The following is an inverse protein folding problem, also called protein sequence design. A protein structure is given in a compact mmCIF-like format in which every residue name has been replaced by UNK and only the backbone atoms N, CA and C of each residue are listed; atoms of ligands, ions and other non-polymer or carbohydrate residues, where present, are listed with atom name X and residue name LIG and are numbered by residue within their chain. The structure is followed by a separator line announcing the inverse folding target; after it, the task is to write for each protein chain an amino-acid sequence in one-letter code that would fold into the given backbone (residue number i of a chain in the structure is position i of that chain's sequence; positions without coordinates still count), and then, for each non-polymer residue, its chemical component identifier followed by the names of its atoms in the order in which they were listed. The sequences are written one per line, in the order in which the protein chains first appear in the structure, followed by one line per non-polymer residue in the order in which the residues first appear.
data_IF_314203542014
#
_entry.id   IF_314203542014
#
_cell.length_a   1.000
_cell.length_b   1.000
_cell.length_c   1.000
_cell.angle_alpha   90.00
_cell.angle_beta   90.00
_cell.angle_gamma   90.00
#
_symmetry.space_group_name_H-M   'P 1'
#
loop_
_entity.id
_entity.type
_entity.pdbx_description
1 polymer ?
#
# COMPACT_ATOMS: atom_id res chain seq x y z
N UNK A 1 -14.10 -15.17 -4.25
CA UNK A 1 -13.27 -15.79 -3.31
C UNK A 1 -13.63 -15.91 -1.91
N UNK A 2 -14.81 -16.01 -1.78
CA UNK A 2 -15.79 -16.10 -0.48
C UNK A 2 -14.94 -15.05 0.53
N UNK A 3 -14.30 -14.43 0.68
CA UNK A 3 -13.94 -13.32 1.49
C UNK A 3 -15.30 -12.03 1.64
N UNK A 4 -15.50 -12.24 2.85
CA UNK A 4 -16.50 -10.64 3.28
C UNK A 4 -15.34 -9.51 3.61
N UNK A 5 -15.70 -8.54 2.74
CA UNK A 5 -15.06 -7.15 3.02
C UNK A 5 -16.27 -6.66 3.69
N UNK A 6 -15.55 -5.83 5.09
CA UNK A 6 -15.98 -5.10 5.98
C UNK A 6 -15.41 -3.89 5.97
N UNK A 7 -16.30 -2.58 5.78
CA UNK A 7 -15.24 -1.44 5.57
C UNK A 7 -15.48 -0.53 7.11
N UNK A 8 -14.03 0.28 6.98
CA UNK A 8 -14.00 1.03 7.82
C UNK A 8 -13.79 2.12 7.59
N UNK A 9 -14.70 3.00 7.25
CA UNK A 9 -14.92 4.53 6.43
C UNK A 9 -13.92 5.51 7.20
N UNK A 10 -12.55 6.23 6.60
CA UNK A 10 -12.72 7.20 7.06
C UNK A 10 -13.19 8.08 6.14
N UNK A 11 -13.04 9.56 6.22
CA UNK A 11 -13.91 10.47 6.11
C UNK A 11 -13.20 12.10 5.65
N UNK A 12 -13.22 12.94 4.88
CA UNK A 12 -12.48 14.09 4.33
C UNK A 12 -13.05 15.01 5.38
N UNK A 13 -13.75 15.03 6.34
CA UNK A 13 -13.63 15.91 8.23
C UNK A 13 -12.49 15.81 8.80
N UNK A 14 -11.78 14.20 8.68
CA UNK A 14 -10.69 13.87 9.11
C UNK A 14 -9.57 14.06 7.98
N UNK A 15 -9.55 14.26 6.88
CA UNK A 15 -8.62 14.32 5.88
C UNK A 15 -8.06 12.90 5.89
N UNK A 16 -8.93 11.99 5.83
CA UNK A 16 -8.77 10.23 5.56
C UNK A 16 -7.93 9.93 6.62
N UNK A 17 -7.70 10.44 7.66
CA UNK A 17 -6.90 9.55 8.55
C UNK A 17 -7.30 8.61 9.27
N UNK A 18 -6.56 7.71 9.72
CA UNK A 18 -6.83 6.10 10.20
C UNK A 18 -7.88 6.07 10.99
N UNK A 19 -9.42 6.26 11.03
CA UNK A 19 -10.20 5.88 12.17
C UNK A 19 -9.73 5.08 13.70
N UNK A 20 -10.35 5.40 14.53
CA UNK A 20 -10.27 5.61 15.64
C UNK A 20 -9.98 4.10 15.90
N UNK A 21 -9.19 3.49 16.60
CA UNK A 21 -8.92 1.92 17.30
C UNK A 21 -10.38 1.39 17.36
N UNK A 22 -11.30 1.39 17.94
CA UNK A 22 -12.54 1.27 18.58
C UNK A 22 -13.28 1.10 17.28
N UNK A 23 -13.50 1.52 16.30
CA UNK A 23 -14.08 1.15 15.24
C UNK A 23 -13.42 -0.41 14.60
N UNK A 24 -12.24 -0.26 14.56
CA UNK A 24 -11.91 -1.69 14.05
C UNK A 24 -12.03 -2.69 14.65
N UNK A 25 -11.78 -2.58 15.96
CA UNK A 25 -12.11 -3.52 17.54
C UNK A 25 -13.62 -4.53 16.75
N UNK A 26 -14.65 -3.28 17.06
CA UNK A 26 -15.84 -3.57 17.04
C UNK A 26 -16.25 -4.01 15.64
N UNK A 27 -15.41 -4.58 14.58
CA UNK A 27 -15.64 -5.57 13.58
C UNK A 27 -14.49 -6.38 13.30
N UNK A 28 -14.11 -6.68 14.65
CA UNK A 28 -13.66 -7.85 14.34
C UNK A 28 -13.36 -8.68 15.12
N UNK A 29 -13.96 -10.15 14.49
CA UNK A 29 -14.36 -11.43 14.95
C UNK A 29 -13.84 -12.36 14.66
N UNK A 30 -14.43 -13.45 15.54
CA UNK A 30 -13.01 -15.26 14.91
C UNK A 30 -13.00 -15.48 14.00
N UNK A 31 -13.71 -14.90 12.89
CA UNK A 31 -13.72 -14.95 11.59
C UNK A 31 -12.86 -14.44 10.66
N UNK A 32 -12.23 -12.86 11.08
CA UNK A 32 -11.45 -12.38 10.78
C UNK A 32 -10.24 -12.35 10.46
N UNK A 33 -9.79 -12.34 9.51
CA UNK A 33 -8.35 -12.71 8.64
C UNK A 33 -7.34 -11.73 8.57
N UNK A 34 -7.96 -10.68 8.15
CA UNK A 34 -6.93 -9.66 7.58
C UNK A 34 -7.19 -8.30 8.01
N UNK A 35 -6.46 -7.14 8.23
CA UNK A 35 -6.74 -5.52 7.53
C UNK A 35 -6.10 -5.59 6.75
N UNK A 36 -6.54 -4.99 5.19
CA UNK A 36 -6.31 -4.43 4.13
C UNK A 36 -6.22 -3.02 4.17
N UNK A 37 -5.10 -2.50 4.16
CA UNK A 37 -5.22 -1.32 4.00
C UNK A 37 -4.20 -0.84 2.32
N UNK A 38 -4.32 0.40 1.93
CA UNK A 38 -3.26 0.69 1.14
C UNK A 38 -2.39 2.25 1.57
N UNK A 39 -1.20 2.35 1.30
CA UNK A 39 -0.44 3.15 2.24
C UNK A 39 0.70 3.60 0.76
N UNK A 40 0.94 4.98 0.34
CA UNK A 40 0.37 5.94 0.09
C UNK A 40 -1.72 5.07 -0.25
N UNK A 41 -2.32 5.92 0.12
CA UNK A 41 -4.05 5.75 -0.40
C UNK A 41 -4.28 6.32 -1.34
N UNK A 42 -5.25 4.93 -1.99
CA UNK A 42 -5.65 5.48 -3.37
C UNK A 42 -7.14 5.07 -2.97
N UNK A 43 -7.86 6.54 -3.07
CA UNK A 43 -8.36 7.65 -4.33
C UNK A 43 -7.20 8.80 -3.34
N UNK A 44 -7.35 8.54 -2.04
CA UNK A 44 -7.12 9.87 -1.14
C UNK A 44 -5.93 10.61 -1.12
N UNK A 45 -4.96 9.64 -1.72
CA UNK A 45 -3.41 10.36 -1.06
C UNK A 45 -3.01 9.96 -0.16
N UNK A 46 -3.94 9.63 1.63
CA UNK A 46 -3.25 9.45 2.49
C UNK A 46 -2.02 8.95 2.98
N UNK A 47 -1.32 9.32 3.30
CA UNK A 47 -0.26 8.92 4.16
C UNK A 47 -0.20 8.54 5.60
N UNK A 48 -0.59 7.04 5.76
CA UNK A 48 -0.36 6.61 7.23
C UNK A 48 0.84 7.07 8.07
N UNK A 49 0.89 7.52 9.40
CA UNK A 49 1.89 8.37 9.54
C UNK A 49 2.34 6.81 11.00
N UNK A 50 3.65 6.61 11.11
CA UNK A 50 4.30 5.21 12.02
C UNK A 50 3.49 5.33 13.34
N UNK A 51 2.69 6.28 13.73
CA UNK A 51 2.18 5.95 15.00
C UNK A 51 0.64 5.54 14.32
N UNK A 52 -0.17 5.55 13.56
CA UNK A 52 -1.11 5.09 13.09
C UNK A 52 -0.95 3.59 12.84
N UNK A 53 0.26 3.15 11.40
CA UNK A 53 0.76 2.01 11.83
C UNK A 53 1.32 1.23 13.01
N UNK A 54 1.35 1.61 13.73
CA UNK A 54 1.71 1.04 15.59
C UNK A 54 0.49 0.53 16.06
N UNK A 55 -0.69 1.71 15.73
CA UNK A 55 -1.83 1.12 16.80
C UNK A 55 -2.57 0.16 15.96
N UNK A 56 -2.23 -0.13 14.34
CA UNK A 56 -3.01 -1.55 13.33
C UNK A 56 -1.84 -2.42 14.06
N UNK A 57 -1.03 -2.74 13.76
CA UNK A 57 0.27 -3.55 14.51
C UNK A 57 -0.28 -4.09 15.65
N UNK A 58 -0.59 -3.02 16.94
CA UNK A 58 -0.92 -3.58 17.93
C UNK A 58 -2.44 -4.57 18.01
N UNK A 59 -3.81 -3.82 17.36
CA UNK A 59 -4.46 -4.90 16.51
C UNK A 59 -4.19 -5.99 16.35
N UNK A 60 -3.47 -5.99 15.62
CA UNK A 60 -3.16 -7.28 14.43
C UNK A 60 -2.71 -8.57 15.27
N UNK A 61 -1.83 -7.99 16.11
CA UNK A 61 -1.01 -9.23 16.89
C UNK A 61 -1.77 -9.45 18.29
N UNK A 62 -2.98 -8.80 18.87
CA UNK A 62 -3.70 -8.53 19.79
C UNK A 62 -4.98 -9.79 19.17
N UNK A 63 -5.12 -10.06 18.21
CA UNK A 63 -6.01 -10.93 17.80
C UNK A 63 -5.61 -11.96 16.60
N UNK A 64 -4.33 -12.01 16.61
CA UNK A 64 -3.94 -13.03 15.48
C UNK A 64 -4.01 -12.62 13.66
N UNK A 65 -4.31 -11.71 13.38
CA UNK A 65 -4.76 -11.51 12.29
C UNK A 65 -3.48 -10.98 11.34
N UNK A 66 -3.60 -11.03 9.77
CA UNK A 66 -2.43 -10.56 8.74
C UNK A 66 -2.66 -8.89 8.91
N UNK A 67 -1.94 -8.17 8.58
CA UNK A 67 -2.12 -6.72 7.66
C UNK A 67 -1.43 -6.98 6.14
N UNK A 68 -2.50 -6.68 5.40
CA UNK A 68 -2.07 -6.68 4.06
C UNK A 68 -1.82 -5.36 3.57
N UNK A 69 -0.73 -4.86 3.29
CA UNK A 69 -0.53 -3.40 3.08
C UNK A 69 0.00 -3.62 1.53
N UNK A 70 -0.78 -2.95 0.39
CA UNK A 70 -0.85 -2.31 -0.64
C UNK A 70 -0.19 -0.99 -0.68
N UNK A 71 1.61 -1.01 -1.46
CA UNK A 71 2.33 -0.04 -1.28
C UNK A 71 2.86 0.31 -2.49
N UNK A 72 1.73 0.33 -3.56
CA UNK A 72 1.96 0.39 -4.63
C UNK A 72 2.69 2.26 -5.03
N UNK A 73 2.36 2.88 -3.99
CA UNK A 73 2.44 3.96 -4.52
C UNK A 73 3.40 4.81 -3.22
N UNK A 74 4.39 3.75 -2.86
CA UNK A 74 5.13 4.46 -1.99
C UNK A 74 6.30 5.73 -2.44
N UNK A 75 6.63 5.20 -3.61
CA UNK A 75 7.36 6.40 -4.17
C UNK A 75 6.57 7.91 -4.71
N UNK A 76 5.52 7.75 -4.32
CA UNK A 76 4.95 8.96 -4.61
C UNK A 76 4.56 9.71 -3.69
N UNK A 77 5.24 9.89 -2.68
CA UNK A 77 5.13 10.70 -1.27
C UNK A 77 5.82 11.95 -1.67
N UNK A 78 5.38 13.26 -1.37
CA UNK A 78 5.23 14.68 -1.51
C UNK A 78 5.96 15.09 -0.16
N UNK A 79 6.35 16.96 -0.42
CA UNK A 79 6.93 17.49 0.61
C UNK A 79 7.75 17.07 1.57
N UNK A 80 8.65 16.26 1.41
CA UNK A 80 10.10 15.79 2.25
C UNK A 80 9.74 14.54 2.68
N UNK A 81 8.02 13.94 2.88
CA UNK A 81 7.48 13.10 3.49
C UNK A 81 7.77 11.83 3.53
N UNK A 82 7.96 10.69 3.94
CA UNK A 82 8.41 9.42 3.79
C UNK A 82 7.41 8.23 4.13
N UNK A 83 7.05 7.51 3.36
CA UNK A 83 6.44 6.54 3.52
C UNK A 83 7.33 5.27 4.32
N UNK A 84 6.37 4.94 5.60
CA UNK A 84 6.62 3.56 6.37
C UNK A 84 5.89 2.49 5.76
N UNK A 85 6.96 1.69 5.37
CA UNK A 85 6.33 0.29 5.00
C UNK A 85 6.01 -0.59 6.33
N UNK A 86 4.87 -1.25 6.35
CA UNK A 86 4.46 -2.34 7.87
C UNK A 86 5.48 -3.44 7.80
N UNK A 87 6.43 -3.34 6.67
CA UNK A 87 7.60 -4.48 7.03
C UNK A 87 8.79 -3.55 8.16
N UNK A 88 8.78 -2.29 8.21
CA UNK A 88 9.43 -1.64 9.29
C UNK A 88 9.32 -2.03 10.55
N UNK A 89 7.94 -3.28 11.19
CA UNK A 89 7.16 -3.20 12.40
C UNK A 89 8.20 -4.88 12.69
N UNK A 90 9.05 -4.98 13.22
CA UNK A 90 9.70 -6.71 13.12
C UNK A 90 8.57 -7.95 14.18
N UNK A 91 7.97 -6.64 14.97
CA UNK A 91 6.85 -7.74 15.73
C UNK A 91 6.00 -8.34 14.89
N UNK A 92 5.16 -7.47 14.06
CA UNK A 92 4.72 -7.88 12.95
C UNK A 92 5.33 -9.33 11.56
N UNK A 93 6.84 -9.81 12.01
CA UNK A 93 7.25 -11.02 11.33
C UNK A 93 6.16 -11.73 10.68
N UNK A 94 5.40 -12.04 11.43
CA UNK A 94 4.47 -13.29 10.68
C UNK A 94 3.47 -12.46 10.47
N UNK A 95 2.53 -11.49 10.73
CA UNK A 95 1.17 -10.92 10.56
C UNK A 95 1.12 -9.84 9.37
N UNK A 96 2.24 -9.76 8.69
CA UNK A 96 2.51 -8.80 7.71
C UNK A 96 3.10 -9.22 5.91
N UNK A 97 1.98 -8.44 5.38
CA UNK A 97 2.31 -8.79 3.68
C UNK A 97 2.18 -6.97 3.30
N UNK A 98 3.34 -7.26 2.22
CA UNK A 98 3.36 -6.28 1.55
C UNK A 98 2.98 -6.68 0.18
N UNK A 99 2.08 -5.69 -0.51
CA UNK A 99 2.11 -6.09 -1.99
C UNK A 99 2.28 -4.54 -2.65
N UNK A 100 3.54 -4.88 -3.88
CA UNK A 100 4.18 -4.11 -4.53
C UNK A 100 4.06 -4.51 -5.99
N UNK A 101 4.11 -3.69 -7.23
CA UNK A 101 4.14 -3.45 -8.62
C UNK A 101 5.11 -2.30 -9.26
N UNK A 102 5.60 -3.05 -10.04
CA UNK A 102 6.27 -2.04 -11.21
C UNK A 102 5.27 -1.32 -12.07
N UNK A 103 4.10 -1.37 -11.85
CA UNK A 103 2.87 -0.88 -12.48
C UNK A 103 2.62 0.49 -12.28
N UNK A 104 2.87 1.39 -11.25
CA UNK A 104 2.84 2.46 -10.81
C UNK A 104 4.17 3.09 -10.57
N UNK A 105 5.48 2.63 -10.46
CA UNK A 105 6.99 2.69 -9.82
C UNK A 105 7.38 3.35 -11.32
N UNK A 106 7.08 2.74 -12.33
CA UNK A 106 8.23 2.94 -13.67
C UNK A 106 6.89 3.12 -14.53
N UNK A 107 5.86 3.58 -14.37
CA UNK A 107 4.42 3.55 -15.36
C UNK A 107 4.67 2.35 -16.42
N UNK A 108 5.02 1.21 -16.26
CA UNK A 108 4.80 -0.32 -16.29
C UNK A 108 3.81 -0.93 -16.12
N UNK A 109 2.21 0.06 -16.46
CA UNK A 109 1.17 -0.67 -15.79
C UNK A 109 1.13 -2.08 -17.33
N UNK A 110 1.80 -2.38 -18.55
CA UNK A 110 1.33 -2.94 -19.51
C UNK A 110 2.44 -4.58 -19.33
N UNK A 111 3.61 -4.05 -18.44
CA UNK A 111 4.36 -5.32 -18.36
C UNK A 111 3.55 -6.54 -17.19
N UNK A 112 2.50 -6.20 -16.22
CA UNK A 112 2.01 -7.12 -15.15
C UNK A 112 3.10 -7.53 -14.61
N UNK A 113 3.45 -7.21 -14.31
CA UNK A 113 5.07 -7.57 -12.80
C UNK A 113 4.40 -7.14 -11.56
N UNK A 114 4.50 -7.89 -10.02
CA UNK A 114 4.30 -6.84 -8.87
C UNK A 114 4.34 -8.52 -7.81
N UNK A 115 4.57 -8.07 -6.84
CA UNK A 115 4.93 -9.17 -5.97
C UNK A 115 4.44 -9.23 -4.82
N UNK A 116 4.62 -9.97 -3.56
CA UNK A 116 4.23 -10.02 -2.32
C UNK A 116 5.19 -10.22 -1.58
N UNK A 117 5.25 -9.48 -0.54
CA UNK A 117 6.93 -9.60 -0.07
C UNK A 117 6.50 -9.93 1.42
N UNK A 118 6.87 -11.01 2.06
CA UNK A 118 7.00 -10.94 3.41
C UNK A 118 7.64 -11.61 4.20
N UNK A 119 8.17 -11.57 5.67
CA UNK A 119 9.06 -12.60 6.38
C UNK A 119 8.42 -13.68 7.10
N UNK A 120 7.36 -13.88 7.23
CA UNK A 120 6.24 -15.22 7.30
C UNK A 120 6.70 -16.56 6.32
N UNK A 121 7.46 -17.49 6.93
CA UNK A 121 7.77 -18.75 6.19
C UNK A 121 6.01 -19.22 5.74
N UNK A 122 5.20 -19.29 6.79
CA UNK A 122 3.62 -20.14 6.68
C UNK A 122 3.40 -18.95 5.48
N UNK A 123 3.09 -17.97 5.94
CA UNK A 123 2.48 -16.93 4.30
C UNK A 123 3.13 -17.37 3.21
N UNK A 124 4.66 -16.66 3.13
CA UNK A 124 5.34 -17.25 1.82
C UNK A 124 4.97 -18.92 1.09
N UNK A 125 4.91 -19.88 2.24
CA UNK A 125 5.21 -21.00 2.01
C UNK A 125 3.57 -20.92 1.23
N UNK A 126 2.26 -20.79 1.76
CA UNK A 126 0.97 -20.69 1.08
C UNK A 126 0.99 -19.77 -0.43
N UNK A 127 1.44 -18.45 -0.48
CA UNK A 127 1.56 -18.34 -1.16
C UNK A 127 2.39 -18.53 -2.50
N UNK A 128 3.61 -19.35 -2.29
CA UNK A 128 4.06 -20.06 -3.46
C UNK A 128 3.11 -21.31 -4.00
N UNK A 129 2.21 -21.99 -3.10
CA UNK A 129 1.53 -22.74 -3.85
C UNK A 129 0.38 -22.33 -4.69
N UNK A 130 0.31 -20.83 -4.55
CA UNK A 130 -0.86 -19.84 -5.70
C UNK A 130 -0.03 -19.97 -7.00
N UNK A 131 1.37 -19.52 -6.74
CA UNK A 131 2.01 -19.11 -7.70
C UNK A 131 2.42 -19.88 -8.46
N UNK A 132 2.40 -20.86 -7.81
CA UNK A 132 2.93 -22.11 -8.44
C UNK A 132 1.62 -22.81 -9.55
N UNK A 133 0.73 -23.01 -9.15
CA UNK A 133 -0.88 -23.01 -9.73
C UNK A 133 -0.59 -22.40 -11.04
N UNK A 134 -0.85 -21.03 -10.39
CA UNK A 134 -0.84 -20.05 -11.95
C UNK A 134 0.54 -19.76 -12.62
N UNK A 135 1.32 -20.24 -12.74
CA UNK A 135 2.56 -20.49 -13.35
C UNK A 135 3.56 -18.98 -13.01
N UNK A 136 4.15 -18.80 -14.23
CA UNK A 136 5.13 -18.02 -13.99
C UNK A 136 5.05 -16.99 -14.97
N UNK A 137 5.46 -15.14 -14.29
CA UNK A 137 4.73 -13.95 -15.11
C UNK A 137 5.41 -14.36 -16.39
N UNK A 138 5.44 -13.33 -17.26
CA UNK A 138 5.60 -13.25 -18.44
C UNK A 138 7.86 -12.98 -18.67
N UNK A 139 7.74 -13.72 -19.07
CA UNK A 139 9.85 -13.35 -19.03
C UNK A 139 10.29 -12.13 -19.70
N UNK A 140 9.75 -11.67 -20.63
CA UNK A 140 9.89 -10.27 -20.73
C UNK A 140 9.80 -9.43 -19.78
N UNK A 141 8.75 -9.38 -18.99
CA UNK A 141 8.01 -8.37 -18.08
C UNK A 141 9.20 -8.25 -17.03
N UNK A 142 9.78 -9.71 -16.60
CA UNK A 142 10.61 -9.96 -15.31
C UNK A 142 12.00 -9.27 -15.79
N UNK A 143 12.30 -9.67 -17.17
CA UNK A 143 13.58 -8.45 -17.86
C UNK A 143 13.77 -7.20 -17.76
N UNK A 144 12.56 -7.07 -18.02
CA UNK A 144 12.07 -5.18 -18.31
C UNK A 144 12.29 -4.89 -16.59
N UNK A 145 11.58 -5.35 -15.80
CA UNK A 145 11.11 -5.19 -14.38
C UNK A 145 13.07 -5.03 -13.58
N UNK A 146 13.42 -6.22 -14.12
CA UNK A 146 15.16 -6.46 -13.42
C UNK A 146 16.05 -5.00 -13.83
N UNK A 147 15.85 -4.73 -15.12
CA UNK A 147 16.39 -3.40 -15.34
C UNK A 147 16.12 -1.73 -15.23
N UNK A 148 14.64 -1.97 -14.96
CA UNK A 148 14.22 -1.05 -14.35
C UNK A 148 14.80 -0.51 -12.97
N UNK A 149 15.40 -1.51 -12.19
CA UNK A 149 15.77 -1.44 -10.95
C UNK A 149 17.17 -1.14 -10.81
N UNK A 150 18.04 -1.46 -11.76
CA UNK A 150 19.10 -0.83 -12.25
C UNK A 150 19.61 0.28 -12.09
N UNK A 151 18.79 1.71 -12.46
CA UNK A 151 18.77 3.17 -13.09
C UNK A 151 17.87 3.95 -12.30
N UNK A 152 17.02 3.38 -11.22
CA UNK A 152 15.31 4.28 -10.72
C UNK A 152 16.07 5.51 -10.17
N UNK A 153 16.38 5.48 -9.12
CA UNK A 153 16.92 6.83 -8.70
C UNK A 153 16.67 8.02 -9.27
N UNK A 154 16.90 8.48 -10.80
CA UNK A 154 17.14 9.42 -11.22
C UNK A 154 15.24 9.59 -12.02
N UNK A 155 14.90 8.49 -12.71
CA UNK A 155 13.95 8.59 -13.05
C UNK A 155 12.47 8.31 -11.84
N UNK A 156 12.94 7.95 -10.91
CA UNK A 156 11.54 8.06 -9.74
C UNK A 156 11.67 9.87 -9.26
N UNK A 157 12.90 10.30 -9.05
CA UNK A 157 12.72 11.70 -9.05
C UNK A 157 12.33 12.81 -9.81
N UNK A 158 12.29 12.55 -10.96
CA UNK A 158 11.92 13.28 -12.33
C UNK A 158 10.88 12.83 -12.18
N UNK A 159 10.40 12.05 -11.88
CA UNK A 159 8.49 11.55 -12.24
C UNK A 159 7.87 12.47 -10.92
N UNK A 160 8.17 12.46 -9.62
CA UNK A 160 7.94 12.78 -8.46
C UNK A 160 7.67 14.16 -8.37
N UNK A 161 8.81 14.94 -9.17
CA UNK A 161 9.07 16.49 -9.46
C UNK A 161 7.85 16.85 -10.67
N UNK A 162 7.89 16.37 -11.16
CA UNK A 162 6.66 16.32 -12.40
C UNK A 162 5.11 16.04 -11.93
N UNK A 163 5.15 15.06 -10.89
CA UNK A 163 3.76 14.99 -10.24
C UNK A 163 3.30 16.01 -9.26
N UNK A 164 4.31 16.52 -8.16
CA UNK A 164 4.55 17.92 -7.56
C UNK A 164 3.61 18.73 -7.90
N UNK A 165 4.52 19.19 -9.39
CA UNK A 165 4.31 20.23 -9.88
C UNK A 165 2.73 20.10 -10.65
N UNK A 166 2.07 18.74 -11.22
CA UNK A 166 1.13 19.10 -11.57
C UNK A 166 -0.03 19.04 -10.37
N UNK A 167 0.36 18.44 -9.34
CA UNK A 167 -0.84 18.44 -8.05
C UNK A 167 -0.88 19.85 -7.66
N UNK A 168 0.33 20.82 -7.44
CA UNK A 168 0.12 21.87 -6.93
C UNK A 168 -0.83 22.76 -7.65
N UNK A 169 -0.15 23.10 -9.15
CA UNK A 169 -1.11 23.47 -10.20
C UNK A 169 -2.86 22.93 -10.41
N UNK A 170 -2.85 21.70 -10.18
CA UNK A 170 -4.13 21.32 -10.50
C UNK A 170 -5.39 21.77 -8.95
N UNK A 171 -4.76 21.41 -7.84
CA UNK A 171 -5.22 22.16 -6.44
C UNK A 171 -5.09 23.93 -6.43
N UNK A 172 -4.12 24.70 -7.09
CA UNK A 172 -4.60 26.04 -7.32
C UNK A 172 -5.67 26.11 -8.24
N UNK A 173 -5.92 25.31 -9.13
CA UNK A 173 -7.50 25.92 -10.48
C UNK A 173 -8.41 25.37 -9.37
N UNK A 174 -8.32 24.07 -8.21
CA UNK A 174 -9.58 23.58 -8.05
C UNK A 174 -10.69 24.64 -7.18
N UNK A 175 -9.31 25.55 -6.45
CA UNK A 175 -9.76 26.60 -5.17
C UNK A 175 -10.15 27.82 -5.83
N UNK A 176 -9.75 28.17 -7.63
CA UNK A 176 -10.94 28.99 -8.14
C UNK A 176 -12.21 28.68 -8.61
N UNK A 177 -12.68 27.25 -8.24
CA UNK A 177 -14.27 26.92 -8.64
C UNK A 177 -14.96 26.86 -7.45
N UNK A 178 -15.71 28.32 -7.37
CA UNK A 178 -16.69 27.84 -5.72
C UNK A 178 -17.18 26.94 -5.92
N UNK A 179 -17.39 26.54 -4.64
CA UNK A 179 -18.09 25.14 -3.89
C UNK A 179 -17.16 24.30 -4.03
N UNK A 180 -16.16 23.75 -4.81
CA UNK A 180 -14.81 23.22 -4.25
C UNK A 180 -14.17 23.03 -3.75
N UNK A 181 -13.90 22.10 -2.84
CA UNK A 181 -13.06 21.95 -1.23
C UNK A 181 -12.24 20.87 -1.90
#
# INVERSE_FOLDING_TARGET
IGVQVVAIPSTIDTGFALPEISAFEEKITPKTKAILICNPGNPTGYLYTKDELKKLAEIALKHDIVIISDEVYREYVYDGEKQTSILEFPELKENSIVIDSESKRYSMCGVRIGCMVTRSEKLHHAAMKFAQARLSPVLLGQIIATEAHHNDAEYIAAVREEYTQRRNLLVELLNEIPGVK
#
